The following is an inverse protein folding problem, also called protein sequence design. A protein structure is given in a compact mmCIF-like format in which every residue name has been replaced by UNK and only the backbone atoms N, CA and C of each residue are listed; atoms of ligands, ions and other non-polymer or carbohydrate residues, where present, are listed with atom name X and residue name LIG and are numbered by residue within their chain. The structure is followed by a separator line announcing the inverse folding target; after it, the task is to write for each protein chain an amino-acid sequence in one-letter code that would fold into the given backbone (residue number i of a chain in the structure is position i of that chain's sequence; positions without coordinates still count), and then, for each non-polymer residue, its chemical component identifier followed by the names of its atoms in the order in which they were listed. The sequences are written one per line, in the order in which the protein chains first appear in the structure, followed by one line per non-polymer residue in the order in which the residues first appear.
data_IF_288101672433
#
_entry.id   IF_288101672433
#
_cell.length_a   1.000
_cell.length_b   1.000
_cell.length_c   1.000
_cell.angle_alpha   90.00
_cell.angle_beta   90.00
_cell.angle_gamma   90.00
#
_symmetry.space_group_name_H-M   'P 1'
#
loop_
_entity.id
_entity.type
_entity.pdbx_description
1 polymer ?
#
# COMPACT_ATOMS: atom_id res chain seq x y z
N UNK A 1 63.17 52.80 -23.22
CA UNK A 1 62.18 51.94 -23.33
C UNK A 1 62.34 50.69 -22.60
N UNK A 2 62.02 50.21 -21.48
CA UNK A 2 62.17 49.09 -20.75
C UNK A 2 60.95 48.11 -21.41
N UNK A 3 61.76 47.45 -22.06
CA UNK A 3 60.71 46.02 -22.56
C UNK A 3 60.30 45.19 -21.80
N UNK A 4 58.91 45.55 -21.95
CA UNK A 4 58.29 44.38 -21.25
C UNK A 4 58.26 43.03 -21.34
N UNK A 5 59.26 42.06 -20.58
CA UNK A 5 58.75 40.83 -20.92
C UNK A 5 57.88 40.13 -20.71
N UNK A 6 57.20 39.75 -22.13
CA UNK A 6 56.05 39.16 -22.17
C UNK A 6 55.76 37.74 -21.10
N UNK A 7 54.89 37.64 -20.19
CA UNK A 7 54.94 36.74 -19.55
C UNK A 7 54.14 35.25 -20.32
N UNK A 8 55.76 34.20 -20.22
CA UNK A 8 55.32 33.02 -20.94
C UNK A 8 54.34 32.02 -19.38
N UNK A 9 53.67 31.96 -18.23
CA UNK A 9 52.61 31.18 -17.76
C UNK A 9 51.39 30.91 -18.73
N UNK A 10 51.14 29.42 -18.86
CA UNK A 10 50.44 29.14 -19.82
C UNK A 10 49.25 28.30 -18.91
N UNK A 11 49.18 28.32 -17.46
CA UNK A 11 48.81 27.27 -16.77
C UNK A 11 47.11 27.79 -16.44
N UNK A 12 46.36 26.13 -15.94
CA UNK A 12 44.94 26.62 -15.75
C UNK A 12 45.57 26.19 -13.98
N UNK A 13 44.34 27.52 -13.43
CA UNK A 13 44.94 27.60 -12.21
C UNK A 13 43.80 27.17 -10.93
N UNK A 14 42.83 27.13 -11.57
CA UNK A 14 41.84 26.34 -10.98
C UNK A 14 40.61 25.64 -12.25
N UNK A 15 40.05 24.13 -11.68
CA UNK A 15 39.19 23.78 -13.01
C UNK A 15 38.05 23.62 -11.79
N UNK A 16 36.77 24.19 -11.65
CA UNK A 16 35.53 23.44 -11.02
C UNK A 16 34.20 22.98 -12.39
N UNK A 17 33.71 22.33 -11.86
CA UNK A 17 32.44 21.99 -12.34
C UNK A 17 30.99 22.29 -11.59
N UNK A 18 30.21 23.07 -11.76
CA UNK A 18 28.86 23.65 -11.36
C UNK A 18 27.53 23.07 -11.88
N UNK A 19 27.07 22.64 -11.19
CA UNK A 19 25.76 22.43 -11.68
C UNK A 19 24.58 22.77 -10.79
N UNK A 20 23.85 23.57 -10.63
CA UNK A 20 22.26 23.97 -9.98
C UNK A 20 23.24 24.68 -8.49
N UNK A 21 22.93 23.66 -7.65
CA UNK A 21 24.04 24.17 -6.24
C UNK A 21 25.35 23.18 -5.90
N UNK A 22 25.34 22.45 -6.85
CA UNK A 22 26.36 21.32 -6.77
C UNK A 22 27.86 22.16 -7.50
N UNK A 23 28.66 22.46 -6.52
CA UNK A 23 29.70 22.88 -7.14
C UNK A 23 31.57 21.89 -6.81
N UNK A 24 31.93 21.90 -7.73
CA UNK A 24 33.39 20.67 -7.40
C UNK A 24 34.24 20.88 -7.90
N UNK A 25 35.29 21.04 -7.37
CA UNK A 25 37.00 21.67 -8.09
C UNK A 25 37.20 20.64 -8.29
N UNK A 26 38.42 20.24 -9.06
CA UNK A 26 39.02 19.48 -9.59
C UNK A 26 40.85 19.00 -9.39
N UNK A 27 41.18 18.52 -8.89
CA UNK A 27 42.77 18.79 -9.02
C UNK A 27 44.14 18.88 -10.45
N UNK A 28 45.01 19.27 -10.56
CA UNK A 28 45.01 19.61 -11.93
C UNK A 28 46.71 19.15 -11.47
N UNK A 29 46.94 17.78 -12.01
CA UNK A 29 48.37 17.18 -12.36
C UNK A 29 49.14 17.60 -13.24
N UNK A 30 49.72 18.28 -13.63
CA UNK A 30 50.69 18.38 -14.61
C UNK A 30 49.28 19.12 -15.71
N UNK A 31 49.70 18.47 -16.40
CA UNK A 31 48.62 18.76 -18.09
C UNK A 31 47.18 18.10 -17.87
N UNK A 32 47.54 17.65 -16.87
CA UNK A 32 45.32 16.98 -17.03
C UNK A 32 44.76 16.66 -15.39
N UNK A 33 43.55 16.78 -15.80
CA UNK A 33 42.75 17.14 -15.04
C UNK A 33 41.34 16.24 -15.29
N UNK A 34 41.32 15.13 -14.33
CA UNK A 34 40.58 13.62 -14.24
C UNK A 34 39.84 13.60 -13.07
N UNK A 35 38.67 12.92 -13.16
CA UNK A 35 37.88 12.86 -11.92
C UNK A 35 36.34 12.50 -12.09
N UNK A 36 36.02 12.42 -10.97
CA UNK A 36 34.56 11.28 -10.91
C UNK A 36 33.95 12.51 -10.13
N UNK A 37 31.86 13.24 -10.53
CA UNK A 37 31.68 13.70 -10.01
C UNK A 37 30.81 12.30 -9.16
N UNK A 38 29.89 12.84 -8.42
CA UNK A 38 28.94 12.02 -8.26
C UNK A 38 28.02 11.49 -9.04
N UNK A 39 27.60 9.86 -8.80
CA UNK A 39 26.00 9.61 -9.47
C UNK A 39 24.99 10.17 -9.68
N UNK A 40 24.97 11.09 -9.17
CA UNK A 40 23.90 11.79 -9.11
C UNK A 40 23.77 12.67 -10.09
N UNK A 41 25.04 13.70 -10.01
CA UNK A 41 25.46 14.68 -10.85
C UNK A 41 25.57 14.39 -12.80
N UNK A 42 24.70 14.49 -13.22
CA UNK A 42 24.38 14.01 -14.36
C UNK A 42 25.80 15.70 -14.76
N UNK A 43 26.26 15.33 -16.44
CA UNK A 43 27.20 16.16 -17.10
C UNK A 43 26.74 16.77 -18.10
N UNK A 44 25.43 16.86 -18.44
CA UNK A 44 24.76 17.83 -19.16
C UNK A 44 24.35 18.94 -18.34
N UNK A 45 23.95 20.32 -18.63
CA UNK A 45 23.94 21.25 -18.62
C UNK A 45 24.44 22.01 -17.46
N UNK A 46 26.19 21.91 -17.56
CA UNK A 46 27.08 22.78 -16.40
C UNK A 46 27.84 23.75 -16.97
N UNK A 47 28.15 24.47 -16.04
CA UNK A 47 29.12 25.48 -15.88
C UNK A 47 30.29 25.06 -15.61
N UNK A 48 31.46 25.38 -16.25
CA UNK A 48 33.02 25.19 -15.88
C UNK A 48 33.49 26.25 -15.22
N UNK A 49 33.88 26.37 -14.21
CA UNK A 49 34.47 27.47 -13.92
C UNK A 49 36.14 27.66 -13.93
N UNK A 50 36.91 28.10 -14.72
CA UNK A 50 38.36 28.11 -15.32
C UNK A 50 39.09 28.90 -15.06
N UNK A 51 40.45 28.99 -14.13
CA UNK A 51 41.29 30.05 -13.74
C UNK A 51 42.53 30.02 -14.42
N UNK A 52 43.03 30.65 -15.39
CA UNK A 52 44.07 30.87 -15.78
C UNK A 52 45.02 31.62 -15.45
N UNK A 53 46.55 31.76 -15.89
CA UNK A 53 47.13 32.51 -15.68
C UNK A 53 47.42 33.97 -16.37
N UNK A 54 47.78 34.66 -15.43
CA UNK A 54 47.32 36.08 -15.99
C UNK A 54 47.69 36.56 -17.21
N UNK A 55 47.01 36.91 -17.88
CA UNK A 55 46.79 37.49 -19.30
C UNK A 55 46.85 36.26 -20.56
N UNK A 56 46.73 34.93 -19.72
CA UNK A 56 46.85 33.61 -20.62
C UNK A 56 45.70 33.61 -21.63
N UNK A 57 44.94 32.82 -22.66
CA UNK A 57 43.70 32.84 -23.63
C UNK A 57 43.82 31.21 -23.42
N UNK A 58 41.98 30.93 -23.31
CA UNK A 58 42.02 29.69 -23.02
C UNK A 58 41.25 28.83 -24.54
N UNK A 59 41.35 27.98 -25.06
CA UNK A 59 40.22 27.37 -26.34
C UNK A 59 40.41 26.03 -26.38
N UNK A 60 39.43 25.30 -26.34
CA UNK A 60 37.80 26.61 -26.56
C UNK A 60 37.10 27.17 -25.39
N UNK A 61 36.58 27.82 -25.61
CA UNK A 61 35.91 29.23 -24.60
C UNK A 61 35.15 28.29 -23.66
N UNK A 62 35.84 28.10 -22.05
CA UNK A 62 34.40 27.12 -21.17
C UNK A 62 33.68 27.71 -20.97
N UNK A 63 32.76 29.38 -20.80
CA UNK A 63 31.87 29.33 -20.88
C UNK A 63 30.39 28.55 -21.98
N UNK A 64 30.95 28.86 -23.10
CA UNK A 64 30.69 27.67 -24.06
C UNK A 64 29.86 25.89 -23.77
N UNK A 65 30.87 25.53 -22.69
CA UNK A 65 30.58 24.05 -22.59
C UNK A 65 30.03 23.68 -21.31
N UNK A 66 28.66 23.24 -21.86
CA UNK A 66 27.48 22.70 -21.26
C UNK A 66 27.21 21.53 -20.85
N UNK A 67 28.67 20.68 -21.96
CA UNK A 67 28.13 18.65 -21.38
C UNK A 67 29.53 18.56 -21.72
N UNK A 68 30.05 17.41 -20.91
CA UNK A 68 31.54 16.63 -20.84
C UNK A 68 30.66 15.04 -20.83
N UNK A 69 30.76 14.63 -22.39
CA UNK A 69 30.33 13.36 -22.79
C UNK A 69 31.49 12.77 -23.38
N UNK A 70 32.46 13.08 -23.27
CA UNK A 70 33.91 12.98 -23.96
C UNK A 70 35.40 13.48 -23.24
N UNK A 71 36.28 13.01 -23.26
CA UNK A 71 37.84 14.01 -23.04
C UNK A 71 37.30 14.86 -23.92
N UNK A 72 37.91 16.22 -23.16
CA UNK A 72 38.13 17.56 -23.77
C UNK A 72 39.44 18.14 -23.16
N UNK A 73 40.28 18.75 -24.65
CA UNK A 73 41.67 19.30 -24.89
C UNK A 73 41.48 21.00 -24.64
N UNK A 74 41.72 21.42 -23.38
CA UNK A 74 41.79 23.01 -23.65
C UNK A 74 43.18 23.04 -23.95
N UNK A 75 43.63 24.27 -24.73
CA UNK A 75 44.78 25.01 -25.29
C UNK A 75 45.01 26.24 -24.43
N UNK A 76 45.81 26.22 -23.80
CA UNK A 76 46.44 27.91 -23.01
C UNK A 76 47.48 28.58 -23.37
N UNK A 77 47.01 29.52 -24.00
CA UNK A 77 47.93 29.89 -25.01
C UNK A 77 48.81 31.67 -23.93
N UNK A 78 49.84 31.86 -24.10
CA UNK A 78 50.75 32.43 -23.06
C UNK A 78 50.61 33.82 -23.39
N UNK A 79 50.85 35.34 -23.01
CA UNK A 79 50.97 36.38 -24.05
C UNK A 79 52.36 36.27 -24.63
N UNK A 80 53.34 35.51 -24.03
CA UNK A 80 54.45 35.26 -25.70
C UNK A 80 54.28 34.76 -26.96
N UNK A 81 52.77 33.57 -26.56
CA UNK A 81 52.53 32.89 -27.79
C UNK A 81 52.52 31.51 -27.46
N UNK A 82 53.39 31.53 -26.38
CA UNK A 82 53.51 29.88 -25.91
C UNK A 82 52.48 29.13 -25.75
N UNK A 83 51.94 28.12 -26.32
CA UNK A 83 50.95 26.74 -25.56
C UNK A 83 51.43 25.57 -24.96
N UNK A 84 50.08 25.62 -24.12
CA UNK A 84 50.31 23.82 -23.28
C UNK A 84 48.57 23.93 -23.24
N UNK A 85 48.62 22.49 -23.65
CA UNK A 85 47.59 21.42 -23.77
C UNK A 85 46.97 20.71 -22.68
N UNK A 86 45.95 20.82 -21.93
CA UNK A 86 45.47 20.53 -20.69
C UNK A 86 44.48 19.29 -20.92
N UNK A 87 44.53 18.01 -21.07
CA UNK A 87 43.73 16.99 -21.45
C UNK A 87 42.13 16.76 -20.11
N UNK A 88 41.53 17.01 -20.09
CA UNK A 88 40.37 16.94 -19.45
C UNK A 88 39.36 15.65 -19.43
N UNK A 89 39.41 14.99 -19.09
CA UNK A 89 38.39 13.42 -18.66
C UNK A 89 37.73 13.63 -16.96
N UNK A 90 36.80 14.03 -17.16
CA UNK A 90 35.59 14.31 -15.83
C UNK A 90 34.73 13.14 -16.33
N UNK A 91 34.06 11.89 -15.15
CA UNK A 91 33.04 10.92 -15.94
C UNK A 91 32.39 11.34 -14.06
N UNK A 92 31.16 10.83 -14.37
CA UNK A 92 30.41 10.83 -12.89
C UNK A 92 30.55 8.76 -12.88
N UNK A 93 30.60 9.02 -11.47
CA UNK A 93 30.32 7.83 -10.63
C UNK A 93 29.18 6.87 -11.19
N UNK A 94 29.09 5.68 -11.26
CA UNK A 94 27.86 4.93 -11.25
C UNK A 94 27.53 4.43 -10.49
N UNK A 95 26.10 4.48 -10.56
CA UNK A 95 25.23 4.51 -9.39
C UNK A 95 25.46 3.11 -8.80
N UNK A 96 25.34 2.70 -7.03
CA UNK A 96 25.30 1.55 -6.23
C UNK A 96 24.09 0.96 -6.48
N UNK A 97 23.02 1.72 -7.11
CA UNK A 97 21.39 1.17 -6.20
C UNK A 97 20.90 0.45 -6.66
N UNK A 98 20.87 -0.85 -6.07
CA UNK A 98 20.33 -2.56 -6.19
C UNK A 98 19.20 -3.11 -5.34
N UNK A 99 18.52 -2.01 -5.07
CA UNK A 99 17.65 -2.36 -3.76
C UNK A 99 16.13 -2.27 -4.62
N UNK A 100 15.21 -3.68 -4.35
CA UNK A 100 13.95 -3.72 -4.69
C UNK A 100 13.08 -2.93 -3.64
N UNK A 101 12.25 -1.76 -3.86
CA UNK A 101 10.95 -0.53 -3.38
C UNK A 101 10.12 -1.27 -3.92
N UNK A 102 9.48 -2.19 -4.07
CA UNK A 102 8.21 -2.78 -4.16
C UNK A 102 8.25 -4.32 -4.57
N UNK A 103 7.38 -5.26 -4.42
CA UNK A 103 7.15 -6.49 -5.04
C UNK A 103 5.41 -6.59 -4.72
N UNK A 104 5.09 -6.95 -5.63
CA UNK A 104 3.63 -7.13 -6.02
C UNK A 104 3.12 -8.26 -6.34
N UNK A 105 1.76 -9.11 -5.79
CA UNK A 105 1.52 -10.08 -5.99
C UNK A 105 0.08 -9.92 -7.24
N UNK A 106 0.01 -10.25 -7.75
CA UNK A 106 -1.59 -10.25 -8.71
C UNK A 106 -2.34 -11.66 -8.20
N UNK A 107 -3.24 -11.53 -7.66
CA UNK A 107 -4.18 -12.95 -6.96
C UNK A 107 -5.62 -12.24 -7.70
N UNK A 108 -6.40 -12.97 -8.61
CA UNK A 108 -7.69 -12.74 -8.97
C UNK A 108 -7.95 -11.01 -9.70
N UNK A 109 -8.73 -10.34 -8.71
CA UNK A 109 -8.68 -8.86 -8.93
C UNK A 109 -8.11 -7.88 -7.94
N UNK A 110 -6.94 -8.91 -6.80
CA UNK A 110 -6.68 -7.81 -6.07
C UNK A 110 -4.45 -8.05 -6.71
N UNK A 111 -4.39 -6.77 -5.69
CA UNK A 111 -2.89 -6.67 -6.16
C UNK A 111 -2.51 -6.79 -4.26
N UNK A 112 -1.42 -7.94 -4.06
CA UNK A 112 -0.92 -7.87 -2.38
C UNK A 112 0.72 -7.44 -2.88
N UNK A 113 0.77 -6.63 -1.88
CA UNK A 113 2.04 -5.82 -1.40
C UNK A 113 2.93 -6.46 -0.84
N UNK A 114 4.11 -7.34 -1.42
CA UNK A 114 4.90 -8.19 -0.28
C UNK A 114 5.89 -7.44 0.93
N UNK A 115 6.23 -8.33 2.00
CA UNK A 115 6.96 -7.34 3.01
C UNK A 115 8.58 -7.48 2.36
N UNK A 116 8.96 -6.55 2.02
CA UNK A 116 10.53 -6.47 1.76
C UNK A 116 11.52 -6.22 3.20
N UNK A 117 12.31 -7.49 3.36
CA UNK A 117 13.34 -6.74 4.94
C UNK A 117 14.64 -6.89 3.93
N UNK A 118 15.35 -5.62 3.81
CA UNK A 118 16.44 -5.25 2.77
C UNK A 118 17.44 -5.10 3.98
N UNK A 119 17.15 -5.57 5.32
CA UNK A 119 18.70 -6.10 5.91
C UNK A 119 18.83 -7.64 6.10
N UNK A 120 17.78 -8.73 5.90
CA UNK A 120 17.71 -10.46 5.17
C UNK A 120 17.76 -10.44 4.09
N UNK A 121 17.28 -9.32 3.34
CA UNK A 121 17.46 -9.70 1.76
C UNK A 121 16.55 -10.97 1.45
N UNK A 122 14.89 -10.71 2.47
CA UNK A 122 14.08 -11.54 2.19
C UNK A 122 12.73 -10.81 1.93
N UNK A 123 11.98 -11.22 0.63
CA UNK A 123 10.55 -11.36 0.41
C UNK A 123 10.05 -11.82 1.10
N UNK A 124 8.57 -11.45 1.84
CA UNK A 124 7.63 -12.46 1.97
C UNK A 124 6.43 -12.11 2.41
N UNK A 125 5.61 -12.92 1.81
CA UNK A 125 4.12 -12.95 2.10
C UNK A 125 3.36 -14.30 2.08
N UNK A 126 1.92 -13.80 3.00
CA UNK A 126 1.53 -14.92 3.39
C UNK A 126 0.41 -14.88 2.35
N UNK A 127 -0.40 -15.61 1.82
CA UNK A 127 -1.41 -15.74 0.59
C UNK A 127 -2.52 -16.67 0.95
N UNK A 128 -3.65 -15.93 0.24
CA UNK A 128 -4.90 -17.18 0.41
C UNK A 128 -4.64 -18.58 -0.39
N UNK A 129 -5.25 -19.23 0.63
CA UNK A 129 -5.31 -20.99 0.41
C UNK A 129 -5.67 -21.10 -1.31
N UNK A 130 -6.72 -20.18 -1.31
CA UNK A 130 -7.51 -20.61 -3.09
C UNK A 130 -6.51 -20.14 -4.08
N UNK A 131 -5.17 -19.59 -3.85
CA UNK A 131 -3.87 -19.23 -4.72
C UNK A 131 -3.58 -19.84 -5.40
N UNK A 132 -2.74 -19.84 -6.86
CA UNK A 132 -2.28 -21.23 -7.50
C UNK A 132 -0.53 -20.13 -7.29
N UNK A 133 0.02 -20.99 -6.13
CA UNK A 133 1.98 -20.09 -6.50
C UNK A 133 2.44 -20.76 -7.69
N UNK A 134 1.75 -22.15 -8.14
CA UNK A 134 2.66 -22.19 -9.55
C UNK A 134 1.97 -21.58 -10.40
N UNK A 135 1.13 -20.54 -10.58
CA UNK A 135 0.98 -19.44 -11.55
C UNK A 135 0.43 -17.84 -10.89
N UNK A 136 1.77 -17.59 -10.75
CA UNK A 136 1.37 -16.22 -10.24
C UNK A 136 2.31 -15.21 -11.20
N UNK A 137 1.18 -13.47 -11.10
CA UNK A 137 1.81 -12.64 -12.00
C UNK A 137 2.29 -11.86 -10.77
N UNK A 138 3.78 -11.40 -11.21
CA UNK A 138 4.78 -10.34 -10.24
C UNK A 138 5.09 -9.40 -10.65
N UNK A 139 5.20 -8.23 -10.02
CA UNK A 139 6.01 -7.12 -10.54
C UNK A 139 6.68 -6.55 -8.98
N UNK A 140 7.98 -6.26 -9.88
CA UNK A 140 8.83 -5.60 -8.92
C UNK A 140 9.59 -4.30 -9.31
N UNK A 141 9.42 -3.09 -8.14
CA UNK A 141 10.10 -1.98 -8.79
C UNK A 141 11.89 -1.84 -8.14
N UNK A 142 12.37 -1.66 -9.39
CA UNK A 142 14.24 -1.18 -8.76
C UNK A 142 14.52 0.01 -9.73
N UNK A 143 15.90 0.57 -9.28
CA UNK A 143 16.57 1.38 -9.48
C UNK A 143 16.42 1.33 -10.85
N UNK A 144 16.71 2.71 -11.88
CA UNK A 144 16.38 2.90 -13.28
C UNK A 144 17.14 2.25 -13.97
N UNK A 145 18.25 2.58 -13.13
CA UNK A 145 19.72 2.16 -14.44
C UNK A 145 19.88 0.22 -13.40
N UNK A 146 19.54 0.14 -12.94
CA UNK A 146 19.98 -1.11 -12.15
C UNK A 146 19.04 -2.27 -12.95
N UNK A 147 19.40 -3.62 -13.08
CA UNK A 147 18.76 -4.76 -13.73
C UNK A 147 18.59 -5.85 -12.79
N UNK A 148 17.25 -6.79 -13.05
CA UNK A 148 16.98 -7.84 -11.88
C UNK A 148 16.81 -9.02 -12.57
N UNK A 149 17.62 -10.29 -12.52
CA UNK A 149 17.36 -11.46 -13.11
C UNK A 149 17.22 -12.45 -12.18
N UNK A 150 15.92 -12.99 -12.40
CA UNK A 150 15.31 -13.14 -13.56
C UNK A 150 14.53 -12.37 -13.68
N UNK A 151 14.05 -11.91 -15.23
CA UNK A 151 12.74 -10.81 -14.66
C UNK A 151 11.86 -11.25 -14.01
N UNK A 152 11.00 -10.93 -13.29
CA UNK A 152 10.12 -11.66 -12.77
C UNK A 152 8.55 -11.97 -13.82
N UNK A 153 8.63 -10.88 -14.56
CA UNK A 153 7.19 -10.71 -15.87
C UNK A 153 7.49 -12.53 -16.42
N UNK A 154 9.16 -13.19 -16.49
CA UNK A 154 9.67 -14.25 -16.93
C UNK A 154 9.24 -15.49 -16.05
N UNK A 155 8.77 -15.50 -14.69
CA UNK A 155 8.50 -16.11 -13.59
C UNK A 155 7.09 -16.12 -13.40
N UNK A 156 6.53 -17.52 -13.17
CA UNK A 156 4.68 -17.78 -12.57
C UNK A 156 5.10 -18.43 -11.66
N UNK A 157 6.19 -19.71 -11.48
CA UNK A 157 5.89 -20.37 -10.17
C UNK A 157 6.94 -20.29 -9.45
N UNK A 158 6.70 -19.64 -8.09
CA UNK A 158 6.64 -19.47 -6.57
C UNK A 158 6.47 -20.60 -5.73
N UNK A 159 6.04 -21.91 -6.19
CA UNK A 159 6.57 -22.99 -5.09
C UNK A 159 6.72 -23.11 -3.90
N UNK A 160 8.26 -22.79 -4.51
CA UNK A 160 9.72 -23.00 -4.04
C UNK A 160 9.78 -21.35 -4.02
N UNK A 161 10.83 -21.10 -3.24
CA UNK A 161 11.59 -19.74 -3.01
C UNK A 161 12.74 -19.72 -3.94
N UNK A 162 12.36 -18.25 -4.93
CA UNK A 162 12.97 -18.09 -6.11
C UNK A 162 13.99 -16.86 -5.51
N UNK A 163 15.47 -17.08 -6.35
CA UNK A 163 16.51 -15.32 -5.75
C UNK A 163 16.28 -14.86 -7.38
N UNK A 164 16.03 -13.23 -6.37
CA UNK A 164 16.28 -12.39 -7.49
C UNK A 164 17.90 -11.87 -7.76
N UNK A 165 18.58 -11.44 -8.35
CA UNK A 165 19.86 -10.80 -8.13
C UNK A 165 19.74 -9.39 -9.00
N UNK A 166 19.96 -8.45 -8.41
CA UNK A 166 19.56 -7.19 -8.73
C UNK A 166 21.17 -6.55 -8.68
N UNK A 167 21.60 -6.09 -10.17
CA UNK A 167 22.72 -5.45 -10.33
C UNK A 167 22.60 -3.99 -10.39
N UNK A 168 23.44 -2.96 -9.78
CA UNK A 168 23.30 -2.24 -9.95
C UNK A 168 24.40 -1.43 -10.93
N UNK A 169 24.41 -0.62 -11.57
CA UNK A 169 24.75 0.11 -12.81
C UNK A 169 26.93 0.19 -12.70
N UNK A 170 26.74 0.58 -11.69
CA UNK A 170 28.22 -0.17 -10.65
C UNK A 170 28.95 -1.50 -10.89
N UNK A 171 27.79 -2.39 -11.17
CA UNK A 171 28.07 -3.63 -10.86
C UNK A 171 28.05 -4.43 -9.62
N UNK A 172 28.10 -4.09 -8.81
CA UNK A 172 27.64 -4.41 -7.40
C UNK A 172 26.00 -4.83 -7.55
N UNK A 173 26.11 -6.20 -6.55
CA UNK A 173 24.62 -7.09 -7.29
C UNK A 173 24.68 -7.15 -5.46
N UNK A 174 23.10 -7.42 -5.01
CA UNK A 174 22.45 -8.09 -4.16
C UNK A 174 21.36 -8.51 -4.58
N UNK A 175 21.54 -10.04 -3.87
CA UNK A 175 20.57 -10.94 -3.90
C UNK A 175 19.16 -10.93 -2.90
N UNK A 176 17.83 -10.93 -3.45
CA UNK A 176 16.70 -11.11 -2.73
C UNK A 176 16.26 -12.40 -2.59
N UNK A 177 16.10 -13.07 -1.71
CA UNK A 177 15.07 -14.38 -1.59
C UNK A 177 13.80 -14.06 -1.35
N UNK A 178 12.71 -13.94 -2.57
CA UNK A 178 11.65 -14.55 -2.41
C UNK A 178 10.56 -15.69 -2.00
N UNK A 179 10.06 -15.92 -0.80
CA UNK A 179 9.45 -16.96 -0.07
C UNK A 179 8.01 -16.65 0.38
N UNK A 180 7.21 -17.22 -0.77
CA UNK A 180 5.62 -17.05 -0.85
C UNK A 180 5.01 -18.37 0.33
N UNK A 181 4.14 -17.94 0.97
CA UNK A 181 3.58 -19.24 1.97
C UNK A 181 2.19 -18.93 2.03
N UNK A 182 1.27 -19.92 1.81
CA UNK A 182 -0.25 -20.22 2.29
C UNK A 182 -0.06 -19.68 3.70
N UNK A 183 -1.50 -18.58 4.19
CA UNK A 183 -1.74 -18.77 5.53
C UNK A 183 -2.28 -20.01 5.69
N UNK A 184 -2.01 -20.90 7.55
CA UNK A 184 -2.02 -22.40 6.98
C UNK A 184 -2.39 -22.47 8.57
N UNK A 185 -2.22 -21.19 10.08
CA UNK A 185 -2.32 -21.46 11.14
C UNK A 185 -3.80 -21.45 11.13
N UNK A 186 -4.55 -22.23 11.89
CA UNK A 186 -6.01 -21.81 12.44
C UNK A 186 -6.46 -20.99 13.13
N UNK A 187 -7.02 -19.91 12.57
CA UNK A 187 -7.40 -18.26 13.34
C UNK A 187 -9.02 -18.62 13.84
N UNK A 188 -8.87 -18.26 15.12
CA UNK A 188 -10.53 -17.88 15.98
C UNK A 188 -10.37 -17.22 16.78
N UNK A 189 -10.88 -16.02 16.89
CA UNK A 189 -11.55 -14.93 17.43
C UNK A 189 -12.73 -14.48 17.67
N UNK A 190 -13.13 -14.57 18.92
CA UNK A 190 -14.71 -14.12 19.49
C UNK A 190 -15.07 -12.74 20.66
N UNK A 191 -15.58 -12.01 20.44
CA UNK A 191 -16.22 -11.05 21.42
C UNK A 191 -17.55 -11.85 21.88
N UNK A 192 -17.32 -12.29 23.04
CA UNK A 192 -18.66 -13.05 23.98
C UNK A 192 -19.48 -12.07 24.90
N UNK A 193 -18.79 -11.17 25.45
CA UNK A 193 -19.28 -10.53 26.88
C UNK A 193 -20.39 -9.20 25.54
N UNK A 194 -21.48 -9.25 26.71
CA UNK A 194 -22.67 -9.09 25.92
C UNK A 194 -22.93 -8.15 27.50
N UNK A 195 -23.35 -6.73 27.35
CA UNK A 195 -24.13 -5.96 28.90
C UNK A 195 -25.32 -4.95 27.66
N UNK A 196 -25.33 -5.15 26.43
CA UNK A 196 -26.73 -3.93 25.91
C UNK A 196 -27.04 -5.23 24.87
N UNK A 197 -28.28 -4.98 23.82
CA UNK A 197 -28.74 -5.07 22.97
C UNK A 197 -29.50 -3.93 22.11
N UNK A 198 -28.81 -3.95 20.84
CA UNK A 198 -29.48 -2.82 19.96
C UNK A 198 -30.82 -3.64 19.17
N UNK A 199 -31.66 -2.28 18.35
CA UNK A 199 -32.38 -2.56 17.67
C UNK A 199 -31.88 -2.87 16.67
N UNK A 200 -32.49 -4.59 15.72
CA UNK A 200 -31.84 -4.83 14.48
C UNK A 200 -33.14 -5.48 13.73
N UNK A 201 -32.88 -5.44 12.49
CA UNK A 201 -34.23 -5.64 11.42
C UNK A 201 -35.50 -4.42 11.53
N UNK A 202 -36.63 -5.22 10.77
CA UNK A 202 -37.87 -3.94 10.76
C UNK A 202 -38.41 -3.47 11.99
N UNK A 203 -39.56 -2.38 11.53
CA UNK A 203 -40.00 -1.97 12.88
C UNK A 203 -41.77 -1.79 12.59
N UNK A 204 -42.43 -2.48 12.57
CA UNK A 204 -44.24 -2.58 12.75
C UNK A 204 -44.81 -1.66 13.78
N UNK A 205 -43.56 -0.68 14.42
CA UNK A 205 -43.93 0.33 15.61
C UNK A 205 -45.61 1.01 15.11
N UNK A 206 -46.42 1.26 15.57
CA UNK A 206 -47.43 2.15 15.07
C UNK A 206 -47.47 3.44 16.15
N UNK A 207 -46.75 3.51 16.87
CA UNK A 207 -46.90 4.86 17.80
C UNK A 207 -45.44 5.45 18.10
N UNK A 208 -44.61 5.13 16.83
CA UNK A 208 -43.33 5.86 17.20
C UNK A 208 -43.60 7.40 16.26
N UNK A 209 -42.68 8.18 16.97
CA UNK A 209 -43.27 9.39 17.03
C UNK A 209 -42.43 10.30 15.13
N UNK A 210 -41.29 9.25 14.94
CA UNK A 210 -40.65 9.80 13.79
C UNK A 210 -41.48 8.49 12.30
N UNK A 211 -41.70 7.50 12.95
CA UNK A 211 -41.25 6.10 11.81
C UNK A 211 -42.70 5.62 11.66
N UNK A 212 -42.88 5.97 10.22
CA UNK A 212 -44.38 4.79 10.15
C UNK A 212 -44.64 3.64 10.37
N UNK A 213 -44.99 2.38 10.31
CA UNK A 213 -45.40 1.57 10.01
C UNK A 213 -44.32 1.00 9.11
N UNK A 214 -43.63 -0.50 8.93
CA UNK A 214 -42.83 -1.25 8.21
C UNK A 214 -42.38 0.14 7.86
N UNK A 215 -41.68 1.14 7.51
CA UNK A 215 -41.14 2.32 6.89
C UNK A 215 -39.39 1.85 7.48
N UNK A 216 -39.15 1.45 8.27
CA UNK A 216 -37.84 1.32 8.36
C UNK A 216 -37.17 -0.75 8.87
N UNK A 217 -35.79 -0.06 8.28
CA UNK A 217 -35.07 -1.48 8.71
C UNK A 217 -33.50 -0.82 9.32
N UNK A 218 -33.02 -1.71 10.65
CA UNK A 218 -31.85 -1.34 11.32
C UNK A 218 -30.87 -2.56 10.65
N UNK A 219 -29.72 -2.45 10.36
CA UNK A 219 -28.84 -2.96 10.61
C UNK A 219 -27.43 -2.79 11.92
N UNK A 220 -26.30 -3.37 11.70
CA UNK A 220 -25.24 -3.33 12.58
C UNK A 220 -24.45 -3.83 12.22
N UNK A 221 -22.89 -2.85 12.64
CA UNK A 221 -21.68 -3.36 11.66
C UNK A 221 -20.90 -3.27 12.78
N UNK A 222 -19.29 -3.46 12.61
CA UNK A 222 -18.44 -3.21 13.31
C UNK A 222 -17.11 -3.47 12.49
N UNK A 223 -16.29 -2.69 12.46
CA UNK A 223 -14.74 -2.74 12.09
C UNK A 223 -14.35 -3.76 12.90
N UNK A 224 -12.74 -3.93 12.17
CA UNK A 224 -11.89 -5.28 12.60
C UNK A 224 -10.39 -4.89 11.85
N UNK A 225 -9.88 -4.80 13.00
CA UNK A 225 -8.81 -4.72 12.31
C UNK A 225 -7.68 -5.88 12.03
N UNK A 226 -7.05 -6.71 11.44
CA UNK A 226 -6.79 -7.62 11.13
C UNK A 226 -4.78 -7.33 11.27
N UNK A 227 -4.76 -7.88 12.17
CA UNK A 227 -2.95 -7.58 12.52
C UNK A 227 -1.63 -8.93 11.84
N UNK A 228 -2.62 -9.36 11.26
CA UNK A 228 -1.63 -10.67 10.18
C UNK A 228 -2.71 -10.69 8.83
N UNK A 229 -2.19 -11.30 8.15
CA UNK A 229 -2.66 -11.90 6.70
C UNK A 229 -3.66 -12.99 7.04
N UNK A 230 -4.98 -13.00 6.85
CA UNK A 230 -6.18 -13.45 7.20
C UNK A 230 -7.10 -13.98 5.94
N UNK A 231 -7.14 -15.44 5.78
CA UNK A 231 -8.13 -15.90 5.23
C UNK A 231 -9.68 -16.80 5.74
N UNK A 232 -10.85 -16.06 5.55
CA UNK A 232 -11.72 -16.14 6.41
C UNK A 232 -12.37 -17.16 6.31
N UNK A 233 -13.00 -17.96 6.67
CA UNK A 233 -13.97 -19.10 6.42
C UNK A 233 -15.30 -18.81 6.80
N UNK A 234 -15.30 -18.41 7.73
CA UNK A 234 -16.40 -17.81 8.75
C UNK A 234 -16.66 -16.54 9.38
N UNK A 235 -17.76 -15.87 9.94
CA UNK A 235 -17.53 -14.40 10.42
C UNK A 235 -19.22 -14.89 11.04
N UNK A 236 -19.45 -14.38 12.11
CA UNK A 236 -20.81 -14.73 13.30
C UNK A 236 -21.06 -13.60 13.83
N UNK A 237 -22.10 -13.10 13.92
CA UNK A 237 -22.89 -12.31 15.00
C UNK A 237 -23.46 -13.05 16.11
N UNK A 238 -23.82 -12.53 17.20
CA UNK A 238 -24.67 -12.70 18.12
C UNK A 238 -26.44 -11.66 18.47
N UNK A 239 -27.48 -12.27 17.79
CA UNK A 239 -28.73 -11.87 17.98
C UNK A 239 -29.18 -12.25 19.75
N UNK A 240 -30.04 -11.57 20.12
CA UNK A 240 -30.70 -11.54 21.40
C UNK A 240 -31.53 -12.67 21.53
N UNK A 241 -32.66 -12.58 20.36
CA UNK A 241 -33.80 -13.76 20.65
C UNK A 241 -33.84 -13.58 18.88
N UNK A 242 -34.74 -14.80 19.02
CA UNK A 242 -35.44 -14.71 17.76
C UNK A 242 -36.57 -13.41 17.03
N UNK A 243 -36.64 -13.38 15.93
CA UNK A 243 -37.63 -12.31 15.36
C UNK A 243 -39.26 -12.21 15.45
N UNK A 244 -39.46 -11.17 16.31
CA UNK A 244 -40.76 -10.79 16.61
C UNK A 244 -41.28 -9.57 16.16
N UNK A 245 -42.85 -9.37 16.06
CA UNK A 245 -43.38 -8.50 15.63
C UNK A 245 -43.28 -7.16 17.42
N UNK A 246 -42.81 -5.83 17.40
CA UNK A 246 -42.61 -5.19 18.25
C UNK A 246 -43.55 -5.03 19.56
N UNK A 247 -45.00 -4.77 18.83
CA UNK A 247 -46.24 -4.20 19.89
C UNK A 247 -46.86 -5.79 20.38
N UNK A 248 -46.99 -6.54 19.63
CA UNK A 248 -47.33 -7.70 20.02
C UNK A 248 -46.82 -8.78 20.89
N UNK A 249 -45.67 -8.87 20.64
CA UNK A 249 -44.30 -9.90 20.91
C UNK A 249 -44.76 -11.53 20.05
N UNK A 250 -45.40 -10.70 19.44
CA UNK A 250 -45.79 -12.40 18.69
C UNK A 250 -44.57 -12.79 18.17
N UNK A 251 -43.93 -14.24 17.78
CA UNK A 251 -42.71 -14.60 17.16
C UNK A 251 -42.99 -14.56 15.65
N UNK A 252 -41.92 -14.14 14.67
CA UNK A 252 -42.42 -14.25 13.66
C UNK A 252 -41.86 -16.27 13.16
N UNK A 253 -43.02 -16.77 13.08
CA UNK A 253 -42.78 -17.83 12.85
C UNK A 253 -42.01 -18.81 11.12
N UNK A 254 -41.49 -17.60 10.49
CA UNK A 254 -40.97 -17.64 9.38
C UNK A 254 -39.69 -18.23 9.39
N UNK A 255 -38.98 -18.35 7.94
CA UNK A 255 -37.78 -17.64 7.63
C UNK A 255 -37.23 -16.48 7.74
N UNK A 256 -36.01 -16.13 7.54
CA UNK A 256 -35.42 -15.20 7.57
C UNK A 256 -34.18 -14.82 6.95
N UNK A 257 -34.08 -13.97 6.58
CA UNK A 257 -32.80 -13.73 5.90
C UNK A 257 -31.71 -13.31 6.30
N UNK A 258 -30.82 -12.85 6.18
CA UNK A 258 -29.79 -11.75 6.99
C UNK A 258 -28.59 -11.83 6.02
N UNK A 259 -28.40 -10.58 5.36
CA UNK A 259 -27.24 -10.29 4.51
C UNK A 259 -25.70 -9.00 5.35
N UNK A 260 -24.78 -9.94 5.26
CA UNK A 260 -23.36 -9.79 5.64
C UNK A 260 -23.01 -8.79 4.35
N UNK A 261 -22.61 -7.63 4.31
CA UNK A 261 -21.62 -6.98 3.44
C UNK A 261 -20.62 -6.88 4.56
N UNK A 262 -19.04 -6.96 3.35
CA UNK A 262 -17.82 -6.41 3.64
C UNK A 262 -17.49 -5.52 3.03
N UNK A 263 -16.90 -4.57 3.70
CA UNK A 263 -16.36 -2.92 3.54
C UNK A 263 -15.47 -2.91 3.40
N UNK A 264 -14.15 -1.91 2.62
CA UNK A 264 -13.48 -0.99 2.81
C UNK A 264 -13.47 0.01 3.50
N UNK A 265 -12.61 0.97 4.51
CA UNK A 265 -13.24 1.99 5.08
C UNK A 265 -13.84 3.24 4.47
N UNK A 266 -13.22 3.43 2.96
CA UNK A 266 -14.29 4.15 2.47
C UNK A 266 -15.81 3.92 2.52
N UNK A 267 -16.44 2.63 2.60
CA UNK A 267 -17.55 1.98 2.86
C UNK A 267 -18.04 1.54 1.78
N UNK A 268 -17.33 1.43 0.41
CA UNK A 268 -17.72 0.04 -1.00
C UNK A 268 -17.49 -1.09 -0.34
N UNK A 269 -18.46 -1.84 -0.91
CA UNK A 269 -18.65 -3.02 -0.82
C UNK A 269 -17.53 -3.39 -1.56
N UNK A 270 -16.65 -4.53 -0.62
CA UNK A 270 -15.97 -5.65 -1.32
C UNK A 270 -16.57 -7.08 -1.26
N UNK A 271 -17.90 -7.81 -0.83
CA UNK A 271 -17.88 -8.46 -0.88
C UNK A 271 -19.26 -8.76 -0.16
N UNK A 272 -20.31 -9.64 -0.10
CA UNK A 272 -21.17 -9.89 0.44
C UNK A 272 -21.64 -11.52 0.54
N UNK A 273 -23.06 -12.08 1.45
CA UNK A 273 -23.24 -13.02 1.33
C UNK A 273 -24.61 -12.93 2.41
N UNK A 274 -25.32 -14.20 2.16
CA UNK A 274 -26.44 -13.93 2.83
C UNK A 274 -26.85 -15.53 3.77
N UNK A 275 -26.97 -15.61 4.78
CA UNK A 275 -27.46 -16.30 5.44
C UNK A 275 -28.98 -16.84 6.04
N UNK A 276 -29.51 -17.89 6.29
CA UNK A 276 -31.28 -18.02 6.05
C UNK A 276 -31.16 -18.49 7.43
N UNK A 277 -32.10 -18.13 8.52
CA UNK A 277 -32.11 -18.60 9.98
C UNK A 277 -33.39 -19.16 9.81
N UNK A 278 -33.45 -20.85 10.58
CA UNK A 278 -34.94 -21.36 10.33
C UNK A 278 -35.61 -20.94 11.39
N UNK A 279 -37.08 -20.71 11.81
CA UNK A 279 -38.07 -20.80 12.12
C UNK A 279 -38.34 -21.01 13.56
N UNK A 280 -37.08 -22.15 14.00
CA UNK A 280 -36.54 -22.72 15.15
C UNK A 280 -35.39 -21.44 16.08
N UNK A 281 -35.19 -20.62 15.37
CA UNK A 281 -33.65 -19.87 16.08
C UNK A 281 -34.60 -18.75 16.89
N UNK A 282 -34.02 -19.19 18.04
CA UNK A 282 -34.34 -18.44 19.72
C UNK A 282 -33.13 -17.64 19.73
N UNK A 283 -32.56 -17.14 19.56
CA UNK A 283 -31.23 -15.98 19.75
C UNK A 283 -30.18 -16.86 19.65
N UNK A 284 -28.98 -15.93 19.77
CA UNK A 284 -27.98 -16.62 19.98
C UNK A 284 -26.75 -16.15 18.79
N UNK A 285 -25.76 -17.19 18.11
CA UNK A 285 -24.39 -17.20 17.22
C UNK A 285 -25.04 -17.24 15.59
N UNK A 286 -25.37 -16.20 15.29
CA UNK A 286 -25.51 -16.57 13.37
C UNK A 286 -23.83 -16.64 12.41
N UNK A 287 -24.18 -17.66 12.09
CA UNK A 287 -22.64 -17.80 10.92
C UNK A 287 -23.15 -17.54 9.82
N UNK A 288 -22.13 -16.53 9.29
CA UNK A 288 -22.33 -16.69 7.65
C UNK A 288 -20.90 -17.49 7.17
N UNK A 289 -21.12 -18.17 6.35
CA UNK A 289 -20.08 -19.00 5.73
C UNK A 289 -19.63 -18.23 4.33
N UNK A 290 -18.05 -17.88 4.39
CA UNK A 290 -17.06 -17.06 3.09
C UNK A 290 -16.61 -17.93 2.72
N UNK A 291 -16.40 -19.01 3.04
CA UNK A 291 -14.99 -20.32 2.59
C UNK A 291 -15.15 -19.89 0.98
N UNK A 292 -16.61 -19.55 0.36
CA UNK A 292 -16.71 -19.64 -1.06
C UNK A 292 -16.82 -18.25 -1.88
N UNK A 293 -16.28 -16.82 -1.12
CA UNK A 293 -16.33 -15.68 -1.34
C UNK A 293 -14.70 -15.58 -1.76
N UNK A 294 -13.49 -16.37 -1.73
CA UNK A 294 -12.35 -15.93 -2.16
C UNK A 294 -11.77 -14.47 -1.54
N UNK A 295 -12.00 -14.41 -0.20
CA UNK A 295 -11.62 -13.37 0.57
C UNK A 295 -10.39 -13.31 0.90
N UNK A 296 -9.45 -12.13 1.41
CA UNK A 296 -8.19 -12.27 1.72
C UNK A 296 -8.13 -10.92 2.36
N UNK A 297 -7.48 -10.92 3.94
CA UNK A 297 -7.39 -9.74 4.61
C UNK A 297 -5.90 -9.31 5.24
N UNK A 298 -5.70 -8.09 4.09
CA UNK A 298 -4.04 -8.16 4.45
C UNK A 298 -3.65 -7.55 6.18
N UNK A 299 -2.69 -8.06 6.19
CA UNK A 299 -2.16 -7.78 7.75
C UNK A 299 -1.98 -5.94 7.83
N UNK A 300 -2.26 -5.63 9.17
CA UNK A 300 -2.54 -4.14 9.41
C UNK A 300 -3.41 -3.43 8.63
N UNK A 301 -4.58 -3.62 8.28
CA UNK A 301 -5.80 -3.31 7.87
C UNK A 301 -7.09 -3.39 8.07
N UNK A 302 -7.82 -2.70 8.18
CA UNK A 302 -8.89 -2.95 9.00
C UNK A 302 -9.85 -2.46 7.79
N UNK A 303 -11.16 -3.38 8.31
CA UNK A 303 -12.33 -4.08 7.25
C UNK A 303 -13.76 -3.40 8.10
N UNK A 304 -14.79 -3.42 7.46
CA UNK A 304 -15.90 -3.16 7.80
C UNK A 304 -17.01 -4.24 7.36
N UNK A 305 -17.42 -4.63 8.76
CA UNK A 305 -18.58 -5.90 8.56
C UNK A 305 -19.67 -4.72 9.09
N UNK A 306 -20.73 -5.24 8.19
CA UNK A 306 -22.22 -4.57 8.35
C UNK A 306 -22.94 -5.78 8.06
N UNK A 307 -24.16 -5.99 8.34
CA UNK A 307 -25.28 -7.00 8.48
C UNK A 307 -26.68 -6.52 8.52
N UNK A 308 -27.78 -6.90 8.15
CA UNK A 308 -29.40 -6.46 8.18
C UNK A 308 -30.37 -7.46 7.83
N UNK A 309 -31.20 -7.51 8.31
CA UNK A 309 -32.25 -8.34 7.87
C UNK A 309 -32.79 -7.62 6.33
N UNK A 310 -32.97 -8.82 5.47
CA UNK A 310 -33.50 -8.70 4.14
C UNK A 310 -34.78 -8.49 4.09
N UNK A 311 -35.23 -7.86 3.08
CA UNK A 311 -36.49 -7.01 3.74
C UNK A 311 -36.97 -6.82 4.89
N UNK A 312 -36.38 -6.71 6.01
CA UNK A 312 -36.88 -6.34 6.72
C UNK A 312 -37.91 -4.59 7.21
N UNK A 313 -38.35 -4.34 6.49
CA UNK A 313 -39.25 -2.75 6.47
C UNK A 313 -40.20 -3.62 5.92
N UNK A 314 -40.66 -4.11 4.91
CA UNK A 314 -41.87 -5.26 4.49
C UNK A 314 -41.87 -6.37 5.71
N UNK A 315 -41.45 -6.90 6.18
CA UNK A 315 -41.50 -7.64 7.59
C UNK A 315 -42.23 -7.11 8.86
N UNK A 316 -41.27 -6.07 9.01
CA UNK A 316 -41.24 -5.19 10.38
C UNK A 316 -40.93 -5.93 11.67
N UNK A 317 -40.75 -7.07 12.03
CA UNK A 317 -40.10 -7.65 12.66
C UNK A 317 -38.36 -7.55 12.87
N UNK A 318 -38.34 -7.55 14.48
CA UNK A 318 -37.47 -7.34 14.92
C UNK A 318 -37.01 -7.77 15.98
N UNK A 319 -35.48 -7.78 16.10
CA UNK A 319 -34.71 -8.76 17.55
C UNK A 319 -33.76 -7.81 18.15
N UNK A 320 -32.46 -7.80 18.61
CA UNK A 320 -31.51 -7.18 19.12
C UNK A 320 -30.38 -8.03 18.78
N UNK A 321 -29.62 -7.10 18.14
CA UNK A 321 -28.14 -6.87 17.87
C UNK A 321 -27.29 -7.04 19.42
N UNK A 322 -26.62 -8.42 19.82
CA UNK A 322 -25.73 -8.48 21.39
C UNK A 322 -24.67 -7.42 20.87
N UNK A 323 -24.29 -6.57 22.21
CA UNK A 323 -23.12 -5.62 22.29
C UNK A 323 -22.57 -5.16 23.70
N UNK A 324 -21.47 -4.83 23.63
CA UNK A 324 -20.84 -4.38 24.91
C UNK A 324 -20.57 -3.03 24.76
N UNK A 325 -21.11 -2.25 26.02
CA UNK A 325 -20.95 -0.81 26.29
C UNK A 325 -19.86 0.06 26.63
N UNK A 326 -19.04 -1.32 27.31
CA UNK A 326 -17.61 -0.76 28.41
C UNK A 326 -16.55 -0.55 27.67
N UNK A 327 -15.88 0.58 27.61
CA UNK A 327 -14.44 0.71 26.99
C UNK A 327 -13.53 -0.43 27.01
N UNK A 328 -12.59 -0.58 26.29
CA UNK A 328 -11.69 -1.38 26.01
C UNK A 328 -10.67 -1.47 25.12
N UNK A 329 -9.66 -2.38 24.64
CA UNK A 329 -9.38 -2.32 23.79
C UNK A 329 -8.62 -3.97 23.36
N UNK A 330 -8.00 -3.69 21.94
CA UNK A 330 -7.85 -5.02 20.88
C UNK A 330 -9.31 -5.13 19.88
N UNK A 331 -9.22 -6.66 19.72
CA UNK A 331 -10.13 -6.96 18.79
C UNK A 331 -11.45 -6.79 19.28
N UNK A 332 -11.92 -7.17 19.86
CA UNK A 332 -13.32 -6.58 20.32
C UNK A 332 -13.69 -4.74 20.13
N UNK A 333 -12.56 -3.73 20.25
CA UNK A 333 -12.90 -2.98 20.66
C UNK A 333 -12.71 -1.72 19.28
N UNK A 334 -13.18 -2.75 18.18
CA UNK A 334 -13.30 -1.73 16.96
C UNK A 334 -14.42 -1.07 16.53
N UNK A 335 -14.45 0.22 15.87
CA UNK A 335 -15.45 0.62 15.21
C UNK A 335 -16.92 -0.28 15.70
N UNK A 336 -18.02 0.70 16.11
CA UNK A 336 -19.90 -0.43 15.85
C UNK A 336 -20.37 0.98 15.43
N UNK A 337 -21.15 0.54 14.04
CA UNK A 337 -22.09 0.92 13.20
C UNK A 337 -23.66 0.56 13.53
N UNK A 338 -23.85 1.47 13.26
CA UNK A 338 -25.97 1.33 12.78
C UNK A 338 -26.10 1.89 11.36
N UNK A 339 -26.85 0.83 11.10
CA UNK A 339 -27.52 1.13 9.42
C UNK A 339 -29.01 1.74 9.59
N UNK A 340 -29.56 2.51 8.34
CA UNK A 340 -30.94 2.81 8.71
C UNK A 340 -31.45 2.81 7.75
N UNK A 341 -32.50 2.13 7.03
CA UNK A 341 -33.16 2.59 5.99
C UNK A 341 -34.76 2.29 6.00
N UNK A 342 -35.06 3.67 4.96
CA UNK A 342 -36.77 3.73 5.36
C UNK A 342 -37.31 3.79 3.59
N UNK A 343 -38.21 3.27 3.27
CA UNK A 343 -39.33 3.38 2.60
C UNK A 343 -39.47 4.65 2.29
N UNK A 344 -39.93 5.31 3.06
CA UNK A 344 -40.16 7.34 2.73
C UNK A 344 -38.93 7.80 2.07
N UNK A 345 -37.82 7.50 2.59
CA UNK A 345 -36.47 8.08 2.45
C UNK A 345 -36.02 7.25 1.05
N UNK A 346 -36.35 6.74 0.33
CA UNK A 346 -36.18 5.35 -0.97
C UNK A 346 -34.39 5.52 -0.71
N UNK A 347 -34.32 4.86 0.25
CA UNK A 347 -32.43 4.52 0.54
C UNK A 347 -32.45 2.85 1.24
N UNK A 348 -31.45 2.39 1.19
CA UNK A 348 -31.29 1.01 1.73
C UNK A 348 -30.01 1.14 2.43
N UNK A 349 -29.88 -0.75 2.93
CA UNK A 349 -28.34 -0.48 3.71
C UNK A 349 -27.44 -0.72 2.82
N UNK A 350 -27.73 -0.90 1.76
CA UNK A 350 -26.53 -1.22 0.52
C UNK A 350 -25.66 0.56 0.48
N UNK A 351 -26.46 1.20 0.97
CA UNK A 351 -25.63 2.88 0.64
C UNK A 351 -24.92 2.96 1.99
N UNK A 352 -23.65 3.20 1.60
CA UNK A 352 -22.74 3.57 3.42
C UNK A 352 -23.37 4.37 3.51
N UNK A 353 -23.91 6.22 3.26
CA UNK A 353 -24.49 6.94 3.36
C UNK A 353 -25.52 6.86 4.75
N UNK A 354 -26.01 5.42 4.93
CA UNK A 354 -27.10 5.33 5.41
C UNK A 354 -26.84 4.84 7.22
N UNK A 355 -24.90 4.47 6.81
CA UNK A 355 -24.55 4.24 8.38
C UNK A 355 -23.86 5.25 9.09
N UNK A 356 -24.03 5.11 10.26
CA UNK A 356 -23.33 5.87 11.59
C UNK A 356 -22.31 5.61 11.90
N UNK A 357 -21.00 6.12 12.61
CA UNK A 357 -20.82 5.30 13.89
C UNK A 357 -21.61 5.28 15.26
N UNK A 358 -21.35 4.18 15.52
CA UNK A 358 -21.85 3.58 16.85
C UNK A 358 -21.25 3.78 17.55
N UNK A 359 -21.14 4.09 19.66
CA UNK A 359 -20.45 4.13 20.38
C UNK A 359 -20.27 2.39 20.99
N UNK A 360 -20.42 1.61 20.42
CA UNK A 360 -20.98 -0.07 21.21
C UNK A 360 -20.04 -0.64 20.14
N UNK A 361 -19.85 -1.74 21.01
CA UNK A 361 -18.78 -3.00 20.83
C UNK A 361 -19.68 -4.56 20.42
N UNK A 362 -20.33 -4.44 19.19
CA UNK A 362 -20.62 -5.88 18.85
C UNK A 362 -20.27 -7.06 19.02
N UNK A 363 -21.07 -8.00 18.96
CA UNK A 363 -20.63 -9.24 19.65
C UNK A 363 -20.34 -9.95 17.99
N UNK A 364 -19.05 -10.23 17.83
CA UNK A 364 -18.46 -10.66 16.68
C UNK A 364 -17.53 -11.89 17.05
N UNK A 365 -18.03 -13.43 15.52
CA UNK A 365 -16.72 -14.46 15.94
C UNK A 365 -16.41 -14.24 14.23
N UNK A 366 -15.09 -14.72 14.76
CA UNK A 366 -14.18 -14.83 13.20
C UNK A 366 -13.43 -16.14 13.34
N UNK A 367 -13.44 -16.97 12.15
CA UNK A 367 -13.00 -18.21 12.10
C UNK A 367 -12.20 -18.39 10.44
N UNK A 368 -10.77 -18.98 10.70
CA UNK A 368 -10.44 -19.01 9.11
C UNK A 368 -8.59 -19.25 9.33
N UNK A 369 -7.70 -19.10 8.95
CA UNK A 369 -6.58 -19.16 8.78
C UNK A 369 -5.30 -17.97 8.80
N UNK A 370 -4.39 -18.22 9.07
CA UNK A 370 -3.13 -17.11 9.29
C UNK A 370 -2.26 -17.34 8.67
#
# INVERSE_FOLDING_TARGET
MSGSISNNENKILSFSIKKGSFIKDFEILENSIVGLTPSYIELDDIKLEVIISDKATIAPDPSVITTLDKPLIFIVTAEDGSTKNYNVDIRKELSNQNEITSFNIKIADQTLEANINTVENKITKKLPSFSNLSDLTVTANIPGKASITPLPSNLTDYSSPVDFIVKAENGTEKTYTVALEYVNIPYSRSCNESNANKWFGGDSRTNAPDISPYDRNVGTGQSVLFQKDTELSSFSIKLESGFKYHETRTPYNEKVKLNLDIRNLSGDIISSTVTELDTTFVGGWVDFDLSNLQLFFEANTEYIFTWYLVDGTNLGVNTGSSAYIDNGDGFCFGQGYYGQSNISLNNNLKNWNTWKEHEWYFNIKLQGKN
#
